data_IF_891425356315
#
_entry.id   IF_891425356315
#
_cell.length_a   1.000
_cell.length_b   1.000
_cell.length_c   1.000
_cell.angle_alpha   90.00
_cell.angle_beta   90.00
_cell.angle_gamma   90.00
#
_symmetry.space_group_name_H-M   'P 1'
#
loop_
_entity.id
_entity.type
_entity.pdbx_description
1 polymer ?
#
# COMPACT_ATOMS: atom_id res chain seq x y z
N UNK A 1 -29.73 18.98 14.21
CA UNK A 1 -29.32 17.71 14.12
C UNK A 1 -28.26 17.01 13.61
N UNK A 2 -27.91 15.69 14.08
CA UNK A 2 -26.41 15.15 13.44
C UNK A 2 -26.52 14.89 12.06
N UNK A 3 -26.10 14.74 11.37
CA UNK A 3 -25.51 14.57 9.62
C UNK A 3 -25.13 12.96 9.40
N UNK A 4 -26.22 12.57 9.17
CA UNK A 4 -26.08 10.67 8.49
C UNK A 4 -24.52 10.73 7.53
N UNK A 5 -23.88 10.18 8.00
CA UNK A 5 -22.58 9.74 7.35
C UNK A 5 -22.77 8.87 6.55
N UNK A 6 -23.11 9.17 5.55
CA UNK A 6 -23.00 8.35 3.85
C UNK A 6 -21.92 7.63 3.82
N UNK A 7 -21.78 6.58 4.05
CA UNK A 7 -20.61 5.83 3.16
C UNK A 7 -21.19 5.85 1.86
N UNK A 8 -20.06 5.54 0.79
CA UNK A 8 -20.25 4.84 -0.48
C UNK A 8 -20.17 3.48 -0.38
N UNK A 9 -21.58 3.15 -0.95
CA UNK A 9 -21.28 1.56 -0.86
C UNK A 9 -21.16 1.11 -2.61
N UNK A 10 -19.94 0.64 -2.64
CA UNK A 10 -19.67 0.43 -4.18
C UNK A 10 -19.76 -1.13 -4.65
N UNK A 11 -20.17 -0.74 -6.01
CA UNK A 11 -20.68 -2.33 -6.48
C UNK A 11 -19.77 -3.80 -6.57
N UNK A 12 -18.44 -3.55 -5.82
CA UNK A 12 -17.83 -4.70 -5.20
C UNK A 12 -17.68 -5.03 -3.82
N UNK A 13 -18.68 -4.93 -3.44
CA UNK A 13 -18.93 -5.15 -2.21
C UNK A 13 -17.82 -5.10 -1.06
N UNK A 14 -16.97 -3.94 -1.43
CA UNK A 14 -16.07 -2.88 -0.34
C UNK A 14 -16.71 -1.52 0.34
N UNK A 15 -16.60 -1.81 1.30
CA UNK A 15 -17.40 -0.02 1.61
C UNK A 15 -16.11 0.52 2.50
N UNK A 16 -15.46 1.44 2.02
CA UNK A 16 -14.50 2.56 2.34
C UNK A 16 -15.19 4.11 3.26
N UNK A 17 -14.44 3.97 4.18
CA UNK A 17 -14.95 4.88 5.44
C UNK A 17 -13.84 6.11 5.69
N UNK A 18 -13.62 7.07 4.71
CA UNK A 18 -12.15 7.66 4.82
C UNK A 18 -11.13 6.89 4.90
N UNK A 19 -10.43 6.41 5.86
CA UNK A 19 -9.18 5.30 5.83
C UNK A 19 -9.36 4.06 6.26
N UNK A 20 -10.39 3.87 6.55
CA UNK A 20 -11.31 2.71 7.06
C UNK A 20 -11.89 1.66 5.97
N UNK A 21 -11.66 0.36 5.92
CA UNK A 21 -11.55 -0.59 4.85
C UNK A 21 -12.79 -1.79 5.13
N UNK A 22 -13.71 -1.96 4.83
CA UNK A 22 -14.31 -3.15 4.94
C UNK A 22 -14.82 -4.08 4.15
N UNK A 23 -14.01 -5.28 3.73
CA UNK A 23 -14.04 -5.99 2.36
C UNK A 23 -14.51 -7.29 2.66
N UNK A 24 -15.64 -8.09 2.85
CA UNK A 24 -16.16 -9.13 2.87
C UNK A 24 -16.33 -9.34 4.32
N UNK A 25 -15.36 -10.14 5.21
CA UNK A 25 -15.30 -10.28 6.40
C UNK A 25 -13.80 -9.38 7.24
N UNK A 26 -13.11 -8.96 6.41
CA UNK A 26 -11.76 -8.35 6.99
C UNK A 26 -12.03 -6.94 7.12
N UNK A 27 -11.67 -6.09 8.52
CA UNK A 27 -11.72 -5.04 8.20
C UNK A 27 -10.31 -4.11 8.81
N UNK A 28 -9.78 -3.11 7.73
CA UNK A 28 -8.17 -2.78 7.97
C UNK A 28 -8.75 -1.27 7.72
N UNK A 29 -8.03 -0.75 8.60
CA UNK A 29 -7.52 0.88 8.64
C UNK A 29 -6.23 1.45 7.51
N UNK A 30 -6.09 1.79 7.10
CA UNK A 30 -4.93 1.81 5.72
C UNK A 30 -4.14 3.49 6.75
N UNK A 31 -2.81 3.60 6.20
CA UNK A 31 -2.20 4.65 6.91
C UNK A 31 -1.31 4.83 5.62
N UNK A 32 -0.30 5.90 5.33
CA UNK A 32 0.69 6.37 4.26
C UNK A 32 1.57 7.44 5.29
N UNK A 33 2.99 7.07 5.28
CA UNK A 33 3.16 8.33 5.44
C UNK A 33 5.01 8.38 4.87
N UNK A 34 5.83 9.41 5.05
CA UNK A 34 6.97 9.63 3.88
C UNK A 34 7.77 8.23 4.05
N UNK A 35 8.30 7.22 5.13
CA UNK A 35 9.37 6.40 5.00
C UNK A 35 8.95 5.62 4.81
N UNK A 36 7.85 4.57 5.05
CA UNK A 36 7.59 3.09 5.33
C UNK A 36 6.34 3.35 4.02
N UNK A 37 5.80 4.89 3.16
CA UNK A 37 5.04 4.14 2.60
C UNK A 37 3.29 3.93 3.18
N UNK A 38 2.96 2.63 2.42
CA UNK A 38 1.08 1.87 3.12
C UNK A 38 2.17 1.45 4.55
N UNK A 39 0.33 1.86 5.45
CA UNK A 39 1.05 1.16 6.92
C UNK A 39 -0.70 0.44 7.09
N UNK A 40 -0.70 -0.72 7.41
CA UNK A 40 -2.04 -1.19 8.22
C UNK A 40 -1.91 -1.05 9.66
N UNK A 41 -3.67 -0.60 9.66
CA UNK A 41 -3.48 -0.75 11.30
C UNK A 41 -4.74 -1.19 11.49
N UNK A 42 -4.87 -1.73 12.89
CA UNK A 42 -6.33 -2.60 13.44
C UNK A 42 -6.53 -3.58 12.18
N UNK A 43 -5.69 -4.21 12.02
CA UNK A 43 -6.68 -5.43 10.72
C UNK A 43 -7.66 -6.15 11.38
N UNK A 44 -8.36 -6.64 11.54
CA UNK A 44 -9.63 -7.51 12.40
C UNK A 44 -10.15 -8.02 11.06
N UNK A 45 -10.58 -9.61 11.45
CA UNK A 45 -11.85 -10.33 10.36
C UNK A 45 -13.08 -10.61 11.50
N UNK A 46 -14.28 -9.95 10.85
CA UNK A 46 -15.53 -10.70 11.43
C UNK A 46 -15.68 -11.97 11.43
N UNK A 47 -16.54 -12.25 12.86
CA UNK A 47 -16.47 -13.76 13.18
C UNK A 47 -17.66 -13.62 13.90
N UNK A 48 -19.75 -13.80 13.27
CA UNK A 48 -20.13 -13.42 13.77
C UNK A 48 -20.52 -11.87 13.98
N UNK A 49 -21.22 -11.39 15.35
CA UNK A 49 -21.40 -10.15 15.23
C UNK A 49 -20.11 -9.01 15.68
N UNK A 50 -18.86 -9.67 16.05
CA UNK A 50 -17.59 -8.98 16.54
C UNK A 50 -16.25 -9.08 15.48
N UNK A 51 -15.66 -8.40 15.49
CA UNK A 51 -14.27 -8.34 14.94
C UNK A 51 -13.76 -8.54 15.89
N UNK A 52 -12.75 -9.79 15.70
CA UNK A 52 -11.40 -10.14 15.80
C UNK A 52 -10.17 -9.38 15.75
N UNK A 53 -9.80 -9.01 16.41
CA UNK A 53 -8.23 -8.40 16.00
C UNK A 53 -7.07 -9.86 15.71
N UNK A 54 -6.92 -9.21 14.45
CA UNK A 54 -5.77 -9.96 14.00
C UNK A 54 -4.04 -9.77 13.93
N UNK A 55 -4.13 -8.31 13.81
CA UNK A 55 -3.02 -7.65 13.81
C UNK A 55 -3.00 -5.71 14.01
N UNK A 56 -2.49 -5.50 15.36
CA UNK A 56 -2.56 -4.11 15.57
C UNK A 56 -1.68 -3.06 14.48
N UNK A 57 -0.72 -3.51 14.14
CA UNK A 57 -0.22 -2.61 12.63
C UNK A 57 0.68 -3.11 11.99
N UNK A 58 1.03 -3.23 10.58
CA UNK A 58 1.94 -3.32 9.53
C UNK A 58 2.76 -2.71 8.95
N UNK A 59 3.97 -2.48 8.44
CA UNK A 59 4.68 -2.10 7.37
C UNK A 59 5.89 -2.63 7.15
N UNK A 60 5.85 -1.74 5.95
CA UNK A 60 7.60 -2.40 5.30
C UNK A 60 8.78 -1.94 6.05
N UNK A 61 9.13 -1.70 7.30
CA UNK A 61 9.89 -0.83 7.81
C UNK A 61 11.44 -0.28 7.71
N UNK A 62 11.36 -1.28 6.71
CA UNK A 62 13.67 -1.10 5.75
C UNK A 62 13.34 -2.31 5.09
N UNK A 63 14.49 -2.04 4.08
CA UNK A 63 14.83 -2.97 2.93
C UNK A 63 16.37 -2.26 2.41
N UNK A 64 16.96 -3.51 2.28
CA UNK A 64 18.32 -3.42 2.14
C UNK A 64 19.03 -3.88 0.76
N UNK A 65 19.49 -3.43 -0.06
CA UNK A 65 20.15 -3.88 -1.68
C UNK A 65 21.26 -4.14 -1.54
N UNK A 66 22.19 -4.79 -1.04
CA UNK A 66 23.44 -4.57 -0.95
C UNK A 66 24.02 -5.59 -2.34
N UNK A 67 25.17 -4.52 -2.54
CA UNK A 67 25.71 -5.65 -3.91
C UNK A 67 27.16 -6.53 -3.55
N UNK A 68 27.37 -7.11 -4.22
CA UNK A 68 28.48 -8.34 -4.07
C UNK A 68 29.41 -7.99 -4.74
N UNK A 69 29.78 -6.96 -5.13
CA UNK A 69 30.93 -6.91 -6.25
C UNK A 69 31.86 -6.45 -5.39
N UNK A 70 33.28 -6.91 -5.21
CA UNK A 70 34.35 -6.55 -4.60
C UNK A 70 35.35 -5.72 -4.97
N UNK A 71 35.42 -5.34 -5.92
CA UNK A 71 35.78 -4.18 -7.00
C UNK A 71 35.56 -2.61 -5.80
N UNK A 72 36.33 -1.80 -6.35
CA UNK A 72 35.75 -0.18 -5.86
C UNK A 72 35.51 0.41 -7.28
N UNK A 73 34.07 1.03 -7.13
CA UNK A 73 33.97 1.77 -6.11
C UNK A 73 32.73 0.67 -5.11
N UNK A 74 32.28 -0.53 -5.45
CA UNK A 74 30.99 -1.47 -5.55
C UNK A 74 30.76 -1.35 -3.97
N UNK A 75 31.68 -1.71 -3.37
CA UNK A 75 32.08 -2.32 -1.78
C UNK A 75 31.00 -1.57 -1.27
N UNK A 76 30.75 -0.16 -1.35
CA UNK A 76 29.70 0.71 -0.65
C UNK A 76 28.24 0.65 -1.25
N UNK A 77 28.03 -0.38 -2.38
CA UNK A 77 27.14 0.04 -2.53
C UNK A 77 25.94 -1.45 -1.90
N UNK A 78 25.13 -0.65 -0.99
CA UNK A 78 24.28 -0.99 0.01
C UNK A 78 22.89 0.41 0.40
N UNK A 79 22.03 0.22 -0.70
CA UNK A 79 21.08 1.13 0.03
C UNK A 79 20.29 0.33 0.33
N UNK A 80 19.55 1.36 1.98
CA UNK A 80 18.43 1.26 2.91
C UNK A 80 17.35 2.19 2.31
N UNK A 81 16.71 1.59 1.30
CA UNK A 81 15.92 1.87 0.42
C UNK A 81 14.81 2.78 1.46
N UNK A 82 13.82 2.30 2.44
CA UNK A 82 13.19 2.97 3.55
C UNK A 82 13.87 4.01 4.21
N UNK A 83 15.32 3.50 4.74
CA UNK A 83 15.63 4.48 5.47
C UNK A 83 16.54 5.92 4.70
N UNK A 84 17.29 5.41 3.87
CA UNK A 84 17.53 6.90 3.45
C UNK A 84 17.05 7.30 2.44
N UNK A 85 16.37 7.06 1.57
CA UNK A 85 14.83 7.53 0.72
C UNK A 85 13.99 7.82 0.98
N UNK A 86 13.11 6.94 1.67
CA UNK A 86 11.69 6.61 2.04
C UNK A 86 10.75 6.43 1.17
N UNK A 87 10.12 5.57 1.22
CA UNK A 87 9.19 4.60 0.27
C UNK A 87 8.23 5.38 0.16
N UNK A 88 7.51 6.32 0.95
CA UNK A 88 6.77 6.84 0.63
C UNK A 88 6.91 8.03 -0.10
N UNK A 89 7.79 9.11 -0.03
CA UNK A 89 8.84 10.28 -0.99
C UNK A 89 8.65 9.31 -2.03
N UNK A 90 9.43 8.07 -2.61
CA UNK A 90 9.55 7.61 -3.60
C UNK A 90 8.36 7.17 -4.50
N UNK A 91 7.11 7.21 -3.71
CA UNK A 91 6.10 6.17 -4.28
C UNK A 91 5.21 7.02 -5.55
N UNK A 92 5.00 6.20 -6.75
CA UNK A 92 4.62 6.91 -7.86
C UNK A 92 3.04 7.21 -7.60
N UNK A 93 2.65 8.25 -8.31
CA UNK A 93 1.11 8.65 -8.37
C UNK A 93 0.59 7.49 -9.15
N UNK A 94 -0.48 7.15 -8.81
CA UNK A 94 -1.15 6.33 -9.57
C UNK A 94 -1.84 6.93 -10.86
N UNK A 95 -1.98 6.34 -12.15
CA UNK A 95 -2.61 6.56 -13.04
C UNK A 95 -4.08 5.84 -13.85
N UNK A 96 -5.34 6.03 -13.69
CA UNK A 96 -6.09 5.01 -14.06
C UNK A 96 -6.22 4.11 -15.54
N UNK A 97 -5.98 3.57 -15.37
CA UNK A 97 -5.69 2.52 -17.05
C UNK A 97 -4.47 2.32 -17.56
N UNK A 98 -3.40 3.01 -16.76
CA UNK A 98 -1.74 2.35 -17.15
C UNK A 98 -1.12 1.86 -16.16
N UNK A 99 -1.34 1.45 -15.46
CA UNK A 99 -0.94 1.11 -14.38
C UNK A 99 -1.47 -0.26 -14.08
N UNK A 100 -2.83 0.24 -14.27
CA UNK A 100 -3.80 -1.34 -13.79
C UNK A 100 -4.90 -1.44 -14.21
N UNK A 101 -5.77 -2.55 -14.25
CA UNK A 101 -6.96 -2.60 -15.03
C UNK A 101 -7.83 -3.11 -13.97
N UNK A 102 -9.46 -2.68 -14.35
CA UNK A 102 -10.45 -2.77 -13.52
C UNK A 102 -11.26 -2.04 -12.51
N UNK A 103 -11.89 -2.16 -11.70
CA UNK A 103 -12.24 -0.95 -10.84
C UNK A 103 -11.57 -0.67 -10.08
N UNK A 104 -11.16 0.61 -9.50
CA UNK A 104 -10.21 0.86 -8.65
C UNK A 104 -10.33 2.09 -7.40
N UNK A 105 -10.39 1.85 -6.38
CA UNK A 105 -10.48 2.95 -5.06
C UNK A 105 -9.29 3.14 -5.06
N UNK A 106 -8.92 4.54 -4.86
CA UNK A 106 -7.88 5.26 -4.72
C UNK A 106 -7.84 6.43 -3.42
N UNK A 107 -6.78 6.53 -2.96
CA UNK A 107 -6.70 7.11 -1.37
C UNK A 107 -5.35 8.02 -1.96
N UNK A 108 -5.21 9.34 -1.72
CA UNK A 108 -4.27 10.18 -1.54
C UNK A 108 -3.82 10.73 -0.53
N UNK A 109 -2.35 10.38 -0.49
CA UNK A 109 -1.34 10.94 0.76
C UNK A 109 -0.66 11.80 0.34
N UNK A 110 -0.63 13.04 1.50
CA UNK A 110 -0.30 14.09 1.54
C UNK A 110 1.42 13.86 2.25
N UNK A 111 2.22 14.72 1.77
CA UNK A 111 3.91 14.70 1.85
C UNK A 111 4.26 16.10 1.76
N UNK A 112 4.85 16.36 2.79
CA UNK A 112 6.17 18.06 2.93
C UNK A 112 7.15 17.28 2.01
N UNK A 113 7.46 18.57 1.05
CA UNK A 113 8.96 19.00 0.66
C UNK A 113 10.18 19.53 1.51
N UNK A 114 11.13 20.14 0.78
CA UNK A 114 12.35 20.50 1.65
C UNK A 114 12.14 21.72 1.62
N UNK A 115 10.80 22.09 1.35
CA UNK A 115 10.67 23.74 1.63
C UNK A 115 9.15 23.98 1.69
N UNK A 116 9.02 22.65 2.87
CA UNK A 116 8.01 22.93 4.42
C UNK A 116 6.43 22.88 3.15
N UNK A 117 6.73 22.68 1.65
CA UNK A 117 5.02 23.04 1.27
C UNK A 117 4.69 21.66 1.11
N UNK A 118 3.59 21.67 1.75
CA UNK A 118 2.41 20.08 1.81
C UNK A 118 2.37 20.26 -0.15
N UNK A 119 3.19 19.10 -0.38
CA UNK A 119 2.75 18.07 -1.56
C UNK A 119 1.69 17.64 -1.52
N UNK A 120 0.49 18.01 -1.83
CA UNK A 120 -0.41 17.17 -2.85
C UNK A 120 0.58 16.85 -3.96
N UNK A 121 1.02 15.49 -4.19
CA UNK A 121 1.89 15.32 -5.30
C UNK A 121 1.14 15.55 -6.60
N UNK A 122 1.96 16.31 -7.58
CA UNK A 122 1.38 17.34 -8.08
C UNK A 122 0.99 15.99 -9.44
N UNK A 123 -0.34 16.36 -10.30
CA UNK A 123 -2.04 16.55 -10.45
C UNK A 123 -2.08 15.02 -10.64
N UNK A 124 -3.28 14.65 -10.06
CA UNK A 124 -3.68 14.05 -9.14
C UNK A 124 -3.67 12.13 -9.65
N UNK A 125 -2.73 11.59 -8.97
CA UNK A 125 -2.77 10.06 -9.04
C UNK A 125 -2.78 9.49 -7.66
N UNK A 126 -3.78 9.37 -7.23
CA UNK A 126 -4.07 8.23 -5.98
C UNK A 126 -2.78 7.19 -5.68
N UNK A 127 -2.10 7.41 -4.31
CA UNK A 127 -1.09 6.06 -4.16
C UNK A 127 -1.23 5.11 -3.70
N UNK A 128 -2.58 4.91 -2.91
CA UNK A 128 -3.08 3.25 -2.36
C UNK A 128 -4.57 2.64 -3.09
N UNK A 129 -4.11 1.78 -3.88
CA UNK A 129 -5.09 1.34 -4.72
C UNK A 129 -5.64 0.30 -3.77
N UNK A 130 -6.90 0.40 -3.94
CA UNK A 130 -7.71 -0.83 -2.95
C UNK A 130 -8.13 -1.62 -4.45
N UNK A 131 -8.13 -2.92 -4.95
CA UNK A 131 -8.55 -3.35 -6.12
C UNK A 131 -9.21 -5.10 -5.72
N UNK A 132 -9.99 -5.73 -6.47
CA UNK A 132 -10.98 -6.66 -6.19
C UNK A 132 -10.42 -7.59 -7.69
N UNK A 133 -9.41 -8.59 -7.18
CA UNK A 133 -9.20 -9.54 -8.44
C UNK A 133 -9.83 -10.66 -7.15
N UNK A 134 -10.78 -11.15 -8.42
CA UNK A 134 -11.37 -12.82 -8.56
C UNK A 134 -10.44 -14.14 -8.66
N UNK A 135 -9.67 -13.87 -7.85
CA UNK A 135 -8.52 -15.25 -7.68
C UNK A 135 -8.89 -15.61 -6.42
N UNK A 136 -9.02 -16.95 -5.80
CA UNK A 136 -8.94 -17.77 -4.91
C UNK A 136 -7.53 -17.58 -4.23
N UNK A 137 -7.75 -16.96 -2.85
CA UNK A 137 -6.44 -16.48 -2.46
C UNK A 137 -5.20 -17.52 -2.53
N UNK A 138 -4.08 -16.43 -3.39
CA UNK A 138 -3.09 -17.00 -2.41
C UNK A 138 -2.31 -15.34 -2.39
N UNK A 139 -1.77 -15.24 -1.36
CA UNK A 139 -1.00 -13.92 -0.91
C UNK A 139 0.05 -14.02 -1.71
N UNK A 140 0.26 -13.61 -2.98
CA UNK A 140 1.73 -12.77 -3.34
C UNK A 140 2.53 -12.40 -2.72
N UNK A 141 3.35 -13.21 -2.17
CA UNK A 141 4.61 -12.40 -1.62
C UNK A 141 5.08 -13.11 -3.16
N UNK A 142 6.19 -11.63 -3.68
CA UNK A 142 6.35 -11.51 -4.57
C UNK A 142 8.06 -12.82 -4.57
N UNK A 143 7.96 -14.48 -4.76
CA UNK A 143 8.68 -15.22 -5.17
C UNK A 143 8.91 -15.17 -6.45
N UNK A 144 9.71 -14.80 -7.00
CA UNK A 144 10.56 -14.58 -8.50
C UNK A 144 10.25 -16.40 -9.24
N UNK A 145 9.56 -16.45 -9.66
CA UNK A 145 9.87 -17.70 -11.11
C UNK A 145 11.15 -18.86 -11.27
N UNK A 146 11.63 -19.44 -10.29
CA UNK A 146 12.40 -20.22 -11.30
C UNK A 146 12.70 -20.95 -12.43
N UNK A 147 13.13 -20.65 -13.50
CA UNK A 147 13.06 -21.05 -14.61
C UNK A 147 13.01 -22.33 -14.34
N UNK A 148 12.33 -23.13 -15.07
CA UNK A 148 12.35 -24.56 -15.82
C UNK A 148 12.06 -24.53 -17.25
N UNK A 149 13.21 -24.97 -17.74
CA UNK A 149 13.55 -25.41 -19.28
C UNK A 149 12.44 -26.38 -19.63
N UNK A 150 11.83 -27.14 -20.68
CA UNK A 150 11.19 -28.49 -21.05
C UNK A 150 12.66 -28.96 -22.13
N UNK A 151 13.13 -30.13 -21.53
CA UNK A 151 13.05 -31.38 -22.43
C UNK A 151 12.99 -32.70 -20.64
#
# INVERSE_FOLDING_TARGET
MPATRQGSHWASGAQVHGNDIDYQKWHIRIGFNYREGLVLHNVGYRDGDRIRPILHRASLVQMAVPYADTKQPYVRKCAFDVGDYGLGNCSNSLALGCDWLGHIHYSDAILNNSRDKSLGHPPPGPLIRVHRRQLRIRLLLILLPGRQHPV
#
